data_IF_118753419996
#
_entry.id   IF_118753419996
#
_cell.length_a   1.000
_cell.length_b   1.000
_cell.length_c   1.000
_cell.angle_alpha   90.00
_cell.angle_beta   90.00
_cell.angle_gamma   90.00
#
_symmetry.space_group_name_H-M   'P 1'
#
loop_
_entity.id
_entity.type
_entity.pdbx_description
1 polymer ?
#
# COMPACT_ATOMS: atom_id res chain seq x y z
N UNK A 1 -10.08 3.62 -10.68
CA UNK A 1 -9.58 2.68 -9.99
C UNK A 1 -9.65 2.62 -8.74
N UNK A 2 -9.59 1.32 -8.08
CA UNK A 2 -10.23 0.41 -6.73
C UNK A 2 -8.94 0.32 -5.98
N UNK A 3 -8.51 0.71 -4.80
CA UNK A 3 -7.50 -0.39 -4.21
C UNK A 3 -8.03 -0.06 -2.91
N UNK A 4 -7.70 -1.13 -2.76
CA UNK A 4 -6.88 -1.09 -1.21
C UNK A 4 -6.36 0.07 -0.14
N UNK A 5 -6.90 0.44 0.78
CA UNK A 5 -5.73 1.17 2.20
C UNK A 5 -6.09 0.90 3.22
N UNK A 6 -5.09 1.22 3.83
CA UNK A 6 -4.79 0.92 5.25
C UNK A 6 -5.43 2.34 6.30
N UNK A 7 -6.28 1.63 7.18
CA UNK A 7 -7.47 2.10 8.09
C UNK A 7 -7.07 0.93 9.27
N UNK A 8 -8.55 1.27 9.47
CA UNK A 8 -8.87 0.33 10.92
C UNK A 8 -9.46 -0.87 10.50
N UNK A 9 -9.85 -1.35 9.03
CA UNK A 9 -9.80 -2.49 8.00
C UNK A 9 -8.93 -2.37 6.67
N UNK A 10 -8.64 -3.21 6.22
CA UNK A 10 -8.85 -3.11 4.93
C UNK A 10 -9.34 -3.13 3.63
N UNK A 11 -9.69 -1.79 3.02
CA UNK A 11 -10.91 -2.13 2.65
C UNK A 11 -10.31 -1.55 0.93
N UNK A 12 -11.48 -2.17 0.19
CA UNK A 12 -11.11 -1.34 -1.32
C UNK A 12 -12.04 -0.20 -2.00
N UNK A 13 -11.26 0.69 -1.71
CA UNK A 13 -12.17 2.15 -2.45
C UNK A 13 -11.98 2.58 -3.07
N UNK A 14 -12.68 3.32 -3.85
CA UNK A 14 -12.38 4.30 -5.35
C UNK A 14 -10.88 5.35 -5.09
N UNK A 15 -10.85 5.49 -5.43
CA UNK A 15 -9.69 6.76 -5.66
C UNK A 15 -9.86 8.15 -6.13
N UNK A 16 -9.46 8.90 -5.05
CA UNK A 16 -9.63 10.07 -6.36
C UNK A 16 -9.34 10.53 -7.65
N UNK A 17 -9.87 11.33 -8.27
CA UNK A 17 -9.49 11.49 -9.50
C UNK A 17 -8.22 11.80 -9.67
N UNK A 18 -7.30 11.34 -10.71
CA UNK A 18 -6.29 12.04 -11.22
C UNK A 18 -5.21 10.84 -9.92
N UNK A 19 -5.78 9.77 -9.21
CA UNK A 19 -4.69 8.85 -8.55
C UNK A 19 -5.21 7.46 -9.42
N UNK A 20 -4.24 7.62 -10.48
CA UNK A 20 -5.02 5.97 -11.50
C UNK A 20 -4.17 4.72 -10.63
N UNK A 21 -3.16 4.89 -9.80
CA UNK A 21 -2.27 3.94 -9.44
C UNK A 21 -2.51 3.38 -7.96
N UNK A 22 -2.66 2.21 -7.58
CA UNK A 22 -2.51 1.68 -6.37
C UNK A 22 -0.84 1.85 -5.91
N UNK A 23 -0.47 1.66 -4.73
CA UNK A 23 0.74 1.85 -4.12
C UNK A 23 0.48 0.75 -2.73
N UNK A 24 1.66 0.02 -2.55
CA UNK A 24 2.13 -0.59 -1.51
C UNK A 24 2.94 -0.24 -1.43
N UNK A 25 3.96 0.13 -0.05
CA UNK A 25 4.92 0.67 0.99
C UNK A 25 4.76 -0.04 2.29
N UNK A 26 5.80 -0.26 2.41
CA UNK A 26 6.48 -1.46 3.18
C UNK A 26 7.56 -0.59 4.08
N UNK A 27 7.36 -0.40 5.49
CA UNK A 27 9.23 -0.53 6.22
C UNK A 27 8.77 -0.94 7.20
N UNK A 28 10.46 -0.63 7.93
CA UNK A 28 10.72 -0.91 8.96
C UNK A 28 10.74 -0.14 10.01
N UNK A 29 9.94 0.30 10.93
CA UNK A 29 9.68 1.33 12.27
C UNK A 29 10.73 0.82 13.43
N UNK A 30 10.32 1.02 14.36
CA UNK A 30 10.93 0.66 15.76
C UNK A 30 10.60 -0.18 16.51
N UNK A 31 9.27 -0.94 16.12
CA UNK A 31 8.57 -1.96 16.35
C UNK A 31 8.31 -2.89 15.28
N UNK A 32 9.21 -3.32 14.49
CA UNK A 32 9.41 -4.07 13.45
C UNK A 32 9.56 -5.14 14.21
N UNK A 33 10.97 -5.54 15.16
CA UNK A 33 11.29 -6.72 15.79
C UNK A 33 10.19 -6.89 16.36
N UNK A 34 9.17 -6.61 16.95
CA UNK A 34 8.02 -6.91 18.03
C UNK A 34 6.59 -7.66 16.74
N UNK A 35 6.18 -6.36 16.07
CA UNK A 35 5.10 -6.45 15.40
C UNK A 35 5.15 -6.37 13.82
N UNK A 36 6.49 -6.57 13.23
CA UNK A 36 7.10 -7.05 12.19
C UNK A 36 6.48 -5.67 11.02
N UNK A 37 7.10 -5.68 9.58
CA UNK A 37 6.98 -4.79 9.25
C UNK A 37 5.99 -3.86 8.72
N UNK A 38 5.47 -2.41 9.10
CA UNK A 38 4.44 -1.84 8.87
C UNK A 38 4.17 -1.84 7.44
N UNK A 39 2.94 -1.82 7.04
CA UNK A 39 2.53 -2.03 5.68
C UNK A 39 1.20 -0.72 5.98
N UNK A 40 1.69 0.35 4.47
CA UNK A 40 0.79 1.07 4.31
C UNK A 40 -0.10 0.80 2.59
N UNK A 41 -0.98 0.90 2.95
CA UNK A 41 -1.64 0.42 1.19
C UNK A 41 -2.59 2.07 0.71
N UNK A 42 -2.63 2.29 -0.28
CA UNK A 42 -3.59 3.57 -0.45
C UNK A 42 -3.69 4.12 -2.61
N UNK A 43 -3.78 5.10 -2.91
CA UNK A 43 -4.14 5.24 -3.97
C UNK A 43 -2.54 6.75 -4.16
N UNK A 44 -2.35 6.61 -4.99
CA UNK A 44 -1.24 7.70 -5.77
C UNK A 44 -1.66 8.05 -7.30
N UNK A 45 -0.87 9.40 -7.53
CA UNK A 45 -1.06 9.92 -9.08
C UNK A 45 0.24 9.37 -9.49
N UNK A 46 1.35 9.36 -9.35
CA UNK A 46 2.47 8.72 -9.31
C UNK A 46 3.39 7.49 -8.60
N UNK A 47 3.86 6.89 -8.89
CA UNK A 47 4.74 5.77 -7.92
C UNK A 47 5.63 6.30 -7.57
N UNK A 48 5.36 6.47 -6.04
CA UNK A 48 6.76 7.26 -4.88
C UNK A 48 8.00 6.42 -5.35
N UNK A 49 8.64 7.47 -4.91
CA UNK A 49 9.83 6.99 -5.01
C UNK A 49 10.79 5.85 -4.12
N UNK A 50 11.03 4.65 -4.13
CA UNK A 50 11.56 3.94 -2.73
C UNK A 50 12.74 4.64 -1.95
N UNK A 51 12.27 4.55 -1.02
CA UNK A 51 13.58 4.76 -0.04
C UNK A 51 14.65 3.75 0.63
N UNK A 52 15.92 4.08 0.92
CA UNK A 52 17.05 2.93 1.41
C UNK A 52 16.43 1.88 2.56
N UNK A 53 15.26 2.15 2.79
CA UNK A 53 14.78 1.33 4.18
C UNK A 53 12.87 0.98 3.84
N UNK A 54 12.73 1.52 2.51
CA UNK A 54 11.17 1.33 2.46
C UNK A 54 11.26 0.42 1.26
N UNK A 55 10.21 -0.44 0.80
CA UNK A 55 9.69 -0.97 -0.48
C UNK A 55 8.56 -0.22 -0.53
N UNK A 56 8.62 0.35 -1.78
CA UNK A 56 7.17 0.40 -2.35
C UNK A 56 7.17 -0.18 -3.98
N UNK A 57 5.69 -0.64 -4.01
CA UNK A 57 5.36 -1.42 -5.30
C UNK A 57 3.82 -0.63 -5.70
N UNK A 58 3.96 -0.38 -7.24
CA UNK A 58 2.82 0.22 -7.73
C UNK A 58 2.04 -0.41 -8.23
N UNK A 59 0.94 -0.22 -9.09
CA UNK A 59 0.45 -1.19 -10.01
C UNK A 59 -1.16 -0.32 -10.71
N UNK A 60 -1.44 -0.02 -11.63
CA UNK A 60 -2.29 0.78 -12.34
C UNK A 60 -3.52 -0.17 -12.77
N UNK A 61 -3.97 -1.76 -11.65
CA UNK A 61 -4.78 -2.41 -12.15
C UNK A 61 -5.65 -2.20 -10.30
N UNK A 62 -7.65 -2.49 -10.65
CA UNK A 62 -8.12 -2.48 -9.50
C UNK A 62 -7.64 -3.51 -8.62
N UNK A 63 -7.61 -3.00 -7.50
CA UNK A 63 -7.47 -4.34 -6.10
C UNK A 63 -5.67 -4.77 -6.38
N UNK A 64 -4.94 -3.92 -6.68
CA UNK A 64 -3.66 -4.63 -7.09
C UNK A 64 -2.85 -4.61 -6.24
N UNK A 65 -2.81 -4.01 -5.30
CA UNK A 65 -2.27 -4.17 -3.55
C UNK A 65 -3.15 -5.09 -2.87
N UNK A 66 -2.96 -5.95 -2.92
CA UNK A 66 -3.67 -6.49 -1.51
C UNK A 66 -2.77 -6.68 -0.34
N UNK A 67 -3.24 -6.80 0.56
CA UNK A 67 -2.34 -6.98 1.95
C UNK A 67 -1.57 -8.33 1.79
N UNK A 68 -0.75 -8.62 2.43
CA UNK A 68 0.44 -9.74 2.15
C UNK A 68 -0.92 -10.77 3.45
N UNK A 69 -0.82 -10.66 4.73
CA UNK A 69 -2.06 -10.99 5.10
C UNK A 69 -3.20 -11.57 4.54
N UNK A 70 -3.56 -10.98 3.75
CA UNK A 70 -5.23 -11.13 2.55
C UNK A 70 -4.73 -12.02 1.87
N UNK A 71 -3.76 -12.75 1.25
CA UNK A 71 -3.39 -13.71 0.66
C UNK A 71 -3.48 -15.15 1.68
N UNK A 72 -4.45 -15.78 2.14
CA UNK A 72 -4.08 -16.78 2.97
C UNK A 72 -4.69 -18.09 2.25
#
# INVERSE_FOLDING_TARGET
TKCYKTGDRIISEACPPGQDLCYMKTWCDVFCGTRGRVIELGCTATCPTVKPHEQITCCSTDNCNPHPKMKQ
#
